data_IF_671487762493
#
_entry.id   IF_671487762493
#
_cell.length_a   1.000
_cell.length_b   1.000
_cell.length_c   1.000
_cell.angle_alpha   90.00
_cell.angle_beta   90.00
_cell.angle_gamma   90.00
#
_symmetry.space_group_name_H-M   'P 1'
#
loop_
_entity.id
_entity.type
_entity.pdbx_description
1 polymer ?
#
# COMPACT_ATOMS: atom_id res chain seq x y z
N UNK A 1 15.34 -0.31 -41.03
CA UNK A 1 15.19 -0.73 -39.78
C UNK A 1 15.59 -2.46 -39.00
N UNK A 2 14.88 -2.69 -39.65
CA UNK A 2 14.79 -5.02 -39.98
C UNK A 2 16.02 -5.12 -40.24
N UNK A 3 16.92 -5.12 -41.26
CA UNK A 3 17.31 -6.30 -41.81
C UNK A 3 18.67 -6.31 -40.66
N UNK A 4 19.38 -5.33 -39.50
CA UNK A 4 20.30 -5.87 -38.71
C UNK A 4 19.46 -6.82 -37.73
N UNK A 5 18.07 -6.88 -37.11
CA UNK A 5 18.09 -7.94 -36.23
C UNK A 5 18.02 -9.02 -37.40
N UNK A 6 17.55 -9.43 -38.66
CA UNK A 6 17.53 -10.76 -39.63
C UNK A 6 18.89 -11.07 -38.91
N UNK A 7 19.92 -10.46 -39.92
CA UNK A 7 20.72 -10.36 -39.86
C UNK A 7 21.36 -11.21 -38.70
N UNK A 8 21.13 -10.67 -37.14
CA UNK A 8 21.68 -10.86 -36.00
C UNK A 8 20.81 -12.08 -35.49
N UNK A 9 19.53 -12.26 -35.84
CA UNK A 9 19.13 -13.89 -35.80
C UNK A 9 19.56 -14.93 -36.66
N UNK A 10 20.01 -14.27 -38.03
CA UNK A 10 20.32 -15.42 -38.67
C UNK A 10 22.05 -16.16 -37.83
N UNK A 11 23.03 -15.11 -37.57
CA UNK A 11 24.02 -15.29 -36.94
C UNK A 11 24.07 -16.25 -35.87
N UNK A 12 23.00 -16.14 -34.57
CA UNK A 12 22.79 -16.56 -33.88
C UNK A 12 22.04 -18.09 -33.76
N UNK A 13 21.30 -18.20 -34.77
CA UNK A 13 20.37 -19.17 -35.26
C UNK A 13 18.85 -19.02 -34.44
N UNK A 14 18.59 -17.95 -34.27
CA UNK A 14 17.22 -17.93 -33.24
C UNK A 14 16.27 -17.48 -34.00
N UNK A 15 14.85 -17.64 -33.88
CA UNK A 15 13.55 -17.64 -34.65
C UNK A 15 13.46 -15.86 -34.13
N UNK A 16 12.22 -15.71 -35.26
CA UNK A 16 11.99 -14.65 -35.01
C UNK A 16 11.00 -14.58 -34.16
N UNK A 17 11.07 -13.79 -32.60
CA UNK A 17 10.27 -13.83 -31.66
C UNK A 17 8.72 -12.99 -32.22
N UNK A 18 7.83 -13.77 -31.84
CA UNK A 18 5.92 -13.46 -31.96
C UNK A 18 6.12 -12.27 -30.91
N UNK A 19 6.17 -11.33 -31.33
CA UNK A 19 5.66 -9.60 -31.13
C UNK A 19 4.03 -9.32 -30.23
N UNK A 20 3.15 -10.83 -30.32
CA UNK A 20 1.83 -10.72 -30.19
C UNK A 20 1.80 -10.31 -28.87
N UNK A 21 2.85 -10.56 -28.12
CA UNK A 21 2.99 -10.26 -26.51
C UNK A 21 3.06 -8.97 -26.24
N UNK A 22 2.63 -8.15 -25.01
CA UNK A 22 2.71 -7.07 -24.08
C UNK A 22 3.92 -6.93 -23.77
N UNK A 23 4.91 -5.80 -23.84
CA UNK A 23 6.17 -5.74 -22.82
C UNK A 23 5.37 -4.90 -22.35
N UNK A 24 4.55 -4.64 -21.66
CA UNK A 24 4.28 -3.31 -21.19
C UNK A 24 4.31 -3.57 -19.41
N UNK A 25 4.83 -3.05 -18.63
CA UNK A 25 4.58 -4.10 -16.86
C UNK A 25 3.30 -3.86 -16.79
N UNK A 26 2.64 -4.90 -16.12
CA UNK A 26 1.59 -4.97 -15.67
C UNK A 26 1.48 -3.41 -14.65
N UNK A 27 -0.04 -3.39 -14.56
CA UNK A 27 -0.46 -2.25 -13.67
C UNK A 27 -0.28 -2.24 -12.42
N UNK A 28 0.48 -1.14 -11.76
CA UNK A 28 1.19 -1.18 -10.37
C UNK A 28 -0.46 -1.48 -9.11
N UNK A 29 -0.36 -2.53 -8.45
CA UNK A 29 -1.13 -2.23 -6.96
C UNK A 29 -1.46 -1.10 -6.51
N UNK A 30 -2.58 -1.35 -5.94
CA UNK A 30 -3.00 -0.16 -5.21
C UNK A 30 -2.11 0.60 -4.01
N UNK A 31 -1.10 -0.76 -3.40
CA UNK A 31 0.03 -0.27 -2.39
C UNK A 31 1.23 -0.29 -3.25
N UNK A 32 1.59 -0.34 -4.69
CA UNK A 32 2.96 0.08 -5.35
C UNK A 32 2.21 1.62 -5.50
N UNK A 33 1.23 2.04 -5.85
CA UNK A 33 0.98 2.99 -6.34
C UNK A 33 1.17 4.44 -5.28
N UNK A 34 0.70 3.97 -4.44
CA UNK A 34 0.78 4.40 -2.96
C UNK A 34 2.63 4.49 -2.14
N UNK A 35 3.26 3.25 -2.53
CA UNK A 35 4.63 3.63 -2.10
C UNK A 35 5.49 4.53 -3.10
N UNK A 36 5.32 4.23 -4.52
CA UNK A 36 5.40 5.46 -5.27
C UNK A 36 5.34 6.93 -5.05
N UNK A 37 3.84 7.18 -4.57
CA UNK A 37 3.51 8.69 -3.88
C UNK A 37 4.71 8.66 -2.27
N UNK A 38 4.93 7.55 -1.59
CA UNK A 38 5.50 8.13 -0.21
C UNK A 38 7.03 7.86 -0.54
N UNK A 39 7.73 7.51 -1.50
CA UNK A 39 9.49 7.46 -2.30
C UNK A 39 9.46 8.79 -1.80
N UNK A 40 8.92 10.06 -2.10
CA UNK A 40 9.36 11.26 -2.10
C UNK A 40 9.75 11.53 -0.55
N UNK A 41 10.84 12.69 -0.43
CA UNK A 41 11.21 13.01 0.95
C UNK A 41 10.29 14.13 0.93
N UNK A 42 10.10 14.70 2.01
CA UNK A 42 9.65 15.85 3.09
C UNK A 42 7.93 15.57 3.46
N UNK A 43 7.31 16.61 4.58
CA UNK A 43 6.38 16.54 5.20
C UNK A 43 4.98 15.78 5.13
N UNK A 44 4.67 16.63 3.48
CA UNK A 44 3.81 15.54 2.72
C UNK A 44 3.48 14.48 2.39
N UNK A 45 4.61 13.89 1.86
CA UNK A 45 5.12 12.33 2.16
C UNK A 45 4.84 11.42 3.39
N UNK A 46 5.46 12.01 4.49
CA UNK A 46 5.48 11.66 5.91
C UNK A 46 4.33 11.39 6.18
N UNK A 47 3.04 12.80 6.01
CA UNK A 47 2.32 12.71 6.68
C UNK A 47 1.52 11.57 5.42
N UNK A 48 1.54 11.03 4.39
CA UNK A 48 0.49 10.72 3.53
C UNK A 48 0.21 9.08 4.35
N UNK A 49 -1.08 9.29 4.50
CA UNK A 49 -1.37 7.33 5.01
C UNK A 49 -2.03 7.12 3.86
N UNK A 50 -1.90 5.74 3.98
CA UNK A 50 -2.58 4.31 2.68
C UNK A 50 -4.19 4.61 2.80
N UNK A 51 -4.87 4.64 3.93
CA UNK A 51 -6.52 4.77 3.62
C UNK A 51 -6.32 6.32 3.14
N UNK A 52 -5.73 7.04 3.40
CA UNK A 52 -5.87 8.65 2.73
C UNK A 52 -5.91 8.43 1.25
N UNK A 53 -4.78 7.92 1.05
CA UNK A 53 -5.05 7.55 -0.75
C UNK A 53 -5.47 6.84 -1.50
N UNK A 54 -6.12 6.00 -0.96
CA UNK A 54 -7.59 4.75 -1.14
C UNK A 54 -8.44 5.76 -1.22
N UNK A 55 -9.12 6.44 0.07
CA UNK A 55 -10.20 7.17 -0.36
C UNK A 55 -10.26 8.50 -1.15
N UNK A 56 -9.17 9.19 -1.54
CA UNK A 56 -9.05 10.20 -2.20
C UNK A 56 -9.09 9.51 -3.78
N UNK A 57 -8.23 8.72 -3.89
CA UNK A 57 -8.27 7.93 -5.57
C UNK A 57 -9.48 7.28 -5.88
N UNK A 58 -10.20 6.54 -4.70
CA UNK A 58 -11.91 6.26 -5.14
C UNK A 58 -11.49 4.53 -5.35
N UNK A 59 -9.91 4.38 -4.65
CA UNK A 59 -9.96 2.89 -5.01
C UNK A 59 -10.06 1.98 -3.84
N UNK A 60 -10.59 0.61 -4.20
CA UNK A 60 -10.88 -0.26 -3.52
C UNK A 60 -9.78 -0.73 -1.96
N UNK A 61 -9.80 -0.66 -0.75
CA UNK A 61 -9.00 -1.14 0.16
C UNK A 61 -7.77 -2.35 -0.42
N UNK A 62 -6.75 -2.73 -0.12
CA UNK A 62 -5.78 -3.94 0.03
C UNK A 62 -6.60 -4.71 0.58
N UNK A 63 -7.22 -5.38 -0.10
CA UNK A 63 -7.44 -6.94 0.65
C UNK A 63 -6.14 -7.83 0.54
N UNK A 64 -5.81 -8.14 2.02
CA UNK A 64 -4.41 -9.11 1.77
C UNK A 64 -5.10 -10.38 1.79
N UNK A 65 -4.85 -10.85 0.64
CA UNK A 65 -4.92 -11.76 0.15
C UNK A 65 -3.78 -12.52 0.33
N UNK A 66 -3.53 -12.99 1.90
CA UNK A 66 -2.49 -14.03 1.75
C UNK A 66 -2.62 -15.23 1.12
N UNK A 67 -1.30 -15.54 0.40
CA UNK A 67 -1.98 -17.24 -0.19
C UNK A 67 -1.91 -18.45 0.70
N UNK A 68 -2.84 -17.94 2.31
CA UNK A 68 -3.33 -18.59 3.17
C UNK A 68 -4.83 -19.19 2.56
N UNK A 69 -4.88 -20.11 2.35
CA UNK A 69 -5.44 -20.99 1.75
C UNK A 69 -7.31 -20.37 1.96
N UNK A 70 -8.19 -20.23 0.60
CA UNK A 70 -9.59 -19.61 0.13
C UNK A 70 -10.30 -20.63 1.51
N UNK A 71 -10.73 -19.32 2.40
CA UNK A 71 -11.46 -19.68 3.63
C UNK A 71 -12.65 -18.30 3.25
N UNK A 72 -13.75 -18.19 2.84
CA UNK A 72 -14.84 -16.88 2.98
C UNK A 72 -15.04 -16.88 4.61
N UNK A 73 -14.70 -15.44 5.01
CA UNK A 73 -14.79 -14.92 5.94
C UNK A 73 -15.60 -13.74 5.74
N UNK A 74 -16.69 -13.49 5.39
CA UNK A 74 -17.50 -12.55 4.97
C UNK A 74 -17.40 -11.64 6.62
N UNK A 75 -16.86 -10.62 6.78
CA UNK A 75 -17.29 -9.96 7.56
C UNK A 75 -17.71 -8.31 7.59
N UNK A 76 -18.73 -8.26 7.32
CA UNK A 76 -19.57 -7.23 7.19
C UNK A 76 -20.13 -7.37 8.43
N UNK A 77 -19.24 -5.76 9.30
CA UNK A 77 -20.40 -5.21 10.17
C UNK A 77 -19.45 -4.02 10.96
N UNK A 78 -19.61 -2.96 9.95
CA UNK A 78 -19.99 -1.76 11.03
C UNK A 78 -20.34 -2.05 12.56
N UNK A 79 -19.31 -1.52 13.17
CA UNK A 79 -20.01 -1.08 14.64
C UNK A 79 -18.97 0.11 14.98
N UNK A 80 -19.76 1.50 14.66
CA UNK A 80 -19.48 2.44 15.20
C UNK A 80 -19.80 3.21 16.73
N UNK A 81 -18.91 2.54 17.81
CA UNK A 81 -18.77 3.51 18.78
C UNK A 81 -17.71 3.94 19.56
N UNK A 82 -18.17 5.46 19.30
CA UNK A 82 -17.64 6.54 19.77
C UNK A 82 -17.62 6.68 20.95
N UNK A 83 -16.18 6.75 22.09
CA UNK A 83 -16.33 6.96 23.46
C UNK A 83 -14.64 7.06 23.65
N UNK A 84 -13.95 8.59 23.84
CA UNK A 84 -13.96 9.20 24.60
C UNK A 84 -12.89 9.37 25.49
N UNK A 85 -11.60 10.38 25.03
CA UNK A 85 -10.41 11.17 25.51
C UNK A 85 -10.15 9.76 27.27
N UNK A 86 -9.13 9.37 27.26
CA UNK A 86 -8.73 9.08 28.37
C UNK A 86 -7.04 9.33 28.14
N UNK A 87 -6.83 10.37 28.29
CA UNK A 87 -5.07 11.17 28.97
C UNK A 87 -4.58 10.53 30.22
N UNK A 88 -4.09 9.47 29.91
CA UNK A 88 -3.30 9.18 31.48
C UNK A 88 -2.17 9.66 31.58
N UNK A 89 -3.17 10.94 32.65
CA UNK A 89 -2.30 11.58 33.32
C UNK A 89 -2.01 11.40 34.84
N UNK A 90 -1.06 10.25 35.24
CA UNK A 90 -0.66 10.26 36.44
C UNK A 90 -1.29 10.85 37.59
N UNK A 91 -1.69 10.40 38.68
CA UNK A 91 -2.19 11.45 40.01
C UNK A 91 -1.01 12.04 40.63
N UNK A 92 -1.07 13.16 40.79
CA UNK A 92 -0.48 14.08 41.99
C UNK A 92 -0.23 13.62 43.45
N UNK A 93 0.71 13.31 43.98
CA UNK A 93 1.11 13.50 45.42
C UNK A 93 1.50 14.59 46.45
N UNK A 94 0.83 15.18 46.79
CA UNK A 94 1.21 16.76 47.48
C UNK A 94 -0.19 16.75 48.58
N UNK A 95 0.35 16.54 50.20
CA UNK A 95 0.35 16.97 51.17
C UNK A 95 -0.75 17.08 51.97
N UNK A 96 -1.21 16.76 53.18
CA UNK A 96 -1.69 17.69 53.98
C UNK A 96 -1.39 17.30 55.36
N UNK A 97 -0.62 17.96 55.70
CA UNK A 97 -0.10 18.90 57.43
C UNK A 97 -1.62 19.06 58.10
N UNK A 98 -1.26 18.78 59.07
CA UNK A 98 -2.23 19.22 60.45
C UNK A 98 -2.47 18.59 62.18
N UNK A 99 -1.82 18.16 62.73
CA UNK A 99 -2.02 18.90 64.05
C UNK A 99 -2.84 18.18 64.72
N UNK A 100 -2.71 17.31 65.81
CA UNK A 100 -2.80 17.24 67.85
C UNK A 100 -1.67 17.52 68.08
#
# INVERSE_FOLDING_TARGET
>A
FQEISRCVRELLGIEEPLFSRSIALPYRDNMGLFLERKSQTGKKADALTFSQFIQKAGLEPYTTVLPLQQSPTTAHSLQRSQTGVEVDALPVSRDTQRQN
#
